data_IF_620388497435
#
_entry.id   IF_620388497435
#
_cell.length_a   1.000
_cell.length_b   1.000
_cell.length_c   1.000
_cell.angle_alpha   90.00
_cell.angle_beta   90.00
_cell.angle_gamma   90.00
#
_symmetry.space_group_name_H-M   'P 1'
#
loop_
_entity.id
_entity.type
_entity.pdbx_description
1 polymer ?
#
# COMPACT_ATOMS: atom_id res chain seq x y z
N UNK A 1 2.93 8.46 -7.99
CA UNK A 1 3.96 7.94 -7.61
C UNK A 1 4.77 6.61 -9.23
N UNK A 2 3.70 5.59 -9.14
CA UNK A 2 4.47 4.81 -10.13
C UNK A 2 4.56 5.23 -11.34
N UNK A 3 4.20 6.10 -12.23
CA UNK A 3 4.65 6.73 -13.49
C UNK A 3 5.95 7.47 -13.11
N UNK A 4 6.37 8.00 -12.16
CA UNK A 4 7.25 9.18 -11.97
C UNK A 4 8.69 7.97 -11.81
N UNK A 5 8.30 6.67 -11.51
CA UNK A 5 9.34 5.80 -11.20
C UNK A 5 9.40 4.92 -12.28
N UNK A 6 8.55 4.97 -13.36
CA UNK A 6 9.12 4.21 -14.92
C UNK A 6 9.62 5.68 -15.63
N UNK A 7 9.41 6.60 -15.81
CA UNK A 7 10.05 7.40 -15.89
C UNK A 7 11.66 7.49 -15.54
N UNK A 8 12.28 7.51 -14.63
CA UNK A 8 12.77 7.27 -13.62
C UNK A 8 13.30 8.78 -12.98
N UNK A 9 12.02 9.23 -12.91
CA UNK A 9 11.97 10.29 -11.62
C UNK A 9 12.14 9.99 -10.38
N UNK A 10 12.67 10.54 -9.78
CA UNK A 10 12.54 10.62 -7.98
C UNK A 10 11.38 10.63 -7.49
N UNK A 11 10.59 9.69 -6.43
CA UNK A 11 9.49 9.89 -5.97
C UNK A 11 9.52 9.96 -4.77
N UNK A 12 9.33 11.33 -4.02
CA UNK A 12 9.88 11.67 -2.45
C UNK A 12 8.58 11.41 -1.83
N UNK A 13 8.84 10.41 -0.61
CA UNK A 13 7.78 9.91 0.48
C UNK A 13 8.39 10.06 2.14
N UNK A 14 7.30 9.64 2.42
CA UNK A 14 7.75 9.59 4.13
C UNK A 14 7.18 8.38 4.89
N UNK A 15 7.58 7.82 5.84
CA UNK A 15 7.24 6.49 6.31
C UNK A 15 6.11 7.38 7.46
N UNK A 16 5.35 6.36 8.10
CA UNK A 16 4.64 6.37 9.06
C UNK A 16 4.77 5.36 10.19
N UNK A 17 4.67 5.46 11.40
CA UNK A 17 5.06 3.98 12.19
C UNK A 17 3.29 4.12 13.24
N UNK A 18 2.56 4.93 13.03
CA UNK A 18 1.58 5.37 14.07
C UNK A 18 0.41 5.75 13.57
N UNK A 19 -0.69 5.25 13.73
CA UNK A 19 -2.13 5.61 13.13
C UNK A 19 -2.61 6.69 13.35
N UNK A 20 -2.35 8.15 12.12
CA UNK A 20 -1.92 9.04 12.12
C UNK A 20 -2.54 9.70 10.99
N UNK A 21 -3.89 9.69 10.82
CA UNK A 21 -3.97 10.40 9.33
C UNK A 21 -3.89 11.99 9.32
N UNK A 22 -4.32 12.43 10.35
CA UNK A 22 -3.60 13.97 9.97
C UNK A 22 -2.14 14.10 9.72
N UNK A 23 -1.08 12.89 10.39
CA UNK A 23 -0.10 13.49 9.62
C UNK A 23 0.19 13.26 8.09
N UNK A 24 -0.78 12.08 7.40
CA UNK A 24 -1.05 11.86 6.44
C UNK A 24 -1.56 12.98 5.13
N UNK A 25 -2.18 13.88 5.46
CA UNK A 25 -3.21 15.39 5.58
C UNK A 25 -1.92 16.36 5.64
N UNK A 26 -1.09 16.59 6.09
CA UNK A 26 0.33 17.19 6.50
C UNK A 26 1.02 16.95 5.25
N UNK A 27 1.47 15.86 5.12
CA UNK A 27 2.45 14.75 4.10
C UNK A 27 1.91 15.55 2.89
N UNK A 28 0.62 15.30 2.72
CA UNK A 28 0.66 16.15 1.07
C UNK A 28 0.26 17.21 0.76
N UNK A 29 0.08 18.28 1.76
CA UNK A 29 0.72 19.66 1.45
C UNK A 29 1.79 20.07 1.62
N UNK A 30 2.63 19.30 2.13
CA UNK A 30 3.90 19.43 1.76
C UNK A 30 4.38 19.02 0.12
N UNK A 31 3.41 18.60 -0.51
CA UNK A 31 4.28 17.94 -1.94
C UNK A 31 4.97 16.52 -1.95
N UNK A 32 4.56 15.92 -0.65
CA UNK A 32 4.99 14.58 -1.03
C UNK A 32 4.38 13.41 -2.05
N UNK A 33 5.29 12.85 -2.66
CA UNK A 33 4.56 12.11 -4.09
C UNK A 33 3.71 10.37 -3.22
N UNK A 34 4.30 10.14 -2.19
CA UNK A 34 3.38 8.94 -1.61
C UNK A 34 4.03 8.73 0.17
N UNK A 35 3.41 8.02 0.97
CA UNK A 35 2.98 7.61 2.42
C UNK A 35 3.62 5.97 2.45
N UNK A 36 3.98 5.51 3.46
CA UNK A 36 4.26 4.28 3.63
C UNK A 36 3.95 4.22 4.93
N UNK A 37 2.97 3.49 4.84
CA UNK A 37 2.31 2.99 5.75
C UNK A 37 3.00 1.40 7.00
N UNK A 38 3.33 1.77 8.16
CA UNK A 38 4.51 0.41 8.44
C UNK A 38 3.56 -0.47 9.14
N UNK A 39 3.25 -1.44 8.52
CA UNK A 39 2.29 -2.53 9.71
C UNK A 39 3.65 -3.68 10.32
N UNK A 40 4.72 -3.70 9.86
CA UNK A 40 5.74 -4.44 10.22
C UNK A 40 6.30 -4.40 11.52
N UNK A 41 6.85 -3.01 11.78
CA UNK A 41 7.39 -2.16 13.14
C UNK A 41 6.55 -1.17 13.74
N UNK A 42 5.40 -0.67 13.40
CA UNK A 42 4.67 0.37 13.79
C UNK A 42 3.39 0.00 14.62
N UNK A 43 2.85 0.66 15.12
CA UNK A 43 1.49 0.33 15.79
C UNK A 43 0.41 0.14 14.79
N UNK A 44 0.61 0.52 13.81
CA UNK A 44 -0.81 0.20 12.79
C UNK A 44 -1.35 -0.38 12.33
N UNK A 45 -2.76 -0.98 13.01
CA UNK A 45 -3.13 -1.97 12.75
C UNK A 45 -4.34 -1.93 11.33
N UNK A 46 -4.59 -3.15 11.04
CA UNK A 46 -5.18 -3.47 9.77
C UNK A 46 -6.42 -2.46 9.50
N UNK A 47 -6.92 -2.21 10.72
CA UNK A 47 -8.35 -1.13 10.25
C UNK A 47 -7.88 0.27 10.51
N UNK A 48 -6.85 0.64 11.24
CA UNK A 48 -6.10 1.71 10.66
C UNK A 48 -5.78 2.02 9.41
N UNK A 49 -5.56 1.36 8.61
CA UNK A 49 -4.58 1.56 7.46
C UNK A 49 -5.86 2.27 6.01
N UNK A 50 -7.29 1.68 6.35
CA UNK A 50 -8.46 2.07 5.33
C UNK A 50 -8.51 3.53 5.83
N UNK A 51 -8.29 3.77 7.23
CA UNK A 51 -8.52 5.76 7.65
C UNK A 51 -7.72 6.05 7.14
N UNK A 52 -6.18 5.41 7.15
CA UNK A 52 -5.26 6.57 6.70
C UNK A 52 -5.29 6.15 4.95
N UNK A 53 -5.62 5.69 4.39
CA UNK A 53 -5.86 5.72 3.15
C UNK A 53 -6.74 6.85 2.45
N UNK A 54 -7.86 6.71 3.51
CA UNK A 54 -9.01 8.12 3.06
C UNK A 54 -8.42 9.09 3.36
N UNK A 55 -7.22 9.48 4.00
CA UNK A 55 -6.50 10.94 4.17
C UNK A 55 -5.85 10.63 3.19
N UNK A 56 -5.35 9.95 2.88
CA UNK A 56 -3.96 9.96 1.78
C UNK A 56 -4.77 10.33 0.06
N UNK A 57 -6.09 9.72 0.10
CA UNK A 57 -6.66 9.97 -1.25
C UNK A 57 -6.92 11.42 -1.60
N UNK A 58 -7.72 11.97 -0.22
CA UNK A 58 -8.17 13.09 -0.04
C UNK A 58 -6.82 14.20 0.22
N UNK A 59 -5.73 13.41 0.22
CA UNK A 59 -4.57 14.82 0.59
C UNK A 59 -3.75 14.60 -0.99
N UNK A 60 -4.57 13.44 -2.06
CA UNK A 60 -3.48 13.57 -3.31
C UNK A 60 -2.23 12.86 -3.06
N UNK A 61 -1.89 11.82 -2.08
CA UNK A 61 -0.48 11.22 -1.74
C UNK A 61 -0.89 9.50 -2.22
N UNK A 62 0.27 9.12 -2.60
CA UNK A 62 0.25 7.63 -2.79
C UNK A 62 0.60 6.78 -1.55
N UNK A 63 -0.61 6.50 -1.26
CA UNK A 63 -0.52 5.23 -0.11
C UNK A 63 -0.12 3.98 -0.39
N UNK A 64 1.16 3.71 -0.02
CA UNK A 64 1.76 1.96 0.24
C UNK A 64 1.71 1.52 1.43
N UNK A 65 2.04 0.34 1.49
CA UNK A 65 2.23 -0.15 2.73
C UNK A 65 2.92 -0.87 2.93
N UNK A 66 3.89 -1.70 3.99
CA UNK A 66 5.09 -2.43 4.72
C UNK A 66 4.00 -3.56 5.55
N UNK A 67 3.86 -4.65 4.73
CA UNK A 67 3.19 -5.75 5.68
C UNK A 67 3.82 -6.28 6.04
N UNK A 68 3.55 -6.95 7.26
CA UNK A 68 3.79 -7.74 8.45
C UNK A 68 4.55 -8.95 8.10
N UNK A 69 4.38 -9.73 6.67
CA UNK A 69 4.94 -11.01 6.43
C UNK A 69 4.91 -10.79 4.77
N UNK A 70 5.72 -11.34 3.74
CA UNK A 70 5.54 -11.88 2.94
C UNK A 70 4.44 -13.09 2.60
N UNK A 71 3.67 -11.99 2.23
CA UNK A 71 2.45 -13.33 1.88
C UNK A 71 0.92 -12.97 1.21
N UNK A 72 0.34 -14.02 0.79
CA UNK A 72 -0.86 -13.58 0.21
C UNK A 72 -2.10 -12.84 1.79
N UNK A 73 -1.85 -13.27 3.10
CA UNK A 73 -2.96 -13.21 3.80
C UNK A 73 -2.26 -11.19 4.28
N UNK A 74 -1.02 -11.26 4.49
CA UNK A 74 -1.14 -9.40 4.69
C UNK A 74 -0.56 -8.72 3.51
N UNK A 75 -0.60 -8.78 2.61
CA UNK A 75 -0.89 -8.77 1.52
C UNK A 75 -1.85 -8.01 1.08
N UNK A 76 -3.12 -9.35 0.64
CA UNK A 76 -4.12 -9.09 0.08
C UNK A 76 -5.31 -7.99 1.29
N UNK A 77 -4.84 -8.15 2.48
CA UNK A 77 -5.36 -7.30 3.43
C UNK A 77 -5.65 -5.92 3.37
N UNK A 78 -4.30 -6.17 3.14
CA UNK A 78 -4.18 -4.12 2.96
C UNK A 78 -4.39 -3.74 1.85
N UNK A 79 -4.11 -4.73 0.58
CA UNK A 79 -4.24 -4.77 -1.13
C UNK A 79 -6.14 -3.85 -1.02
N UNK A 80 -6.98 -4.95 -0.60
CA UNK A 80 -8.30 -4.42 -0.31
C UNK A 80 -9.10 -3.14 0.41
N UNK A 81 -8.08 -3.03 1.24
CA UNK A 81 -8.30 -1.88 1.94
C UNK A 81 -7.72 -0.09 1.08
N UNK A 82 -7.31 -0.36 0.01
CA UNK A 82 -7.13 0.53 -1.03
C UNK A 82 -5.49 0.75 -1.31
N UNK A 83 -4.48 0.17 -0.19
CA UNK A 83 -3.43 0.47 -0.66
C UNK A 83 -2.98 0.24 -2.32
N UNK A 84 -2.27 1.43 -2.79
CA UNK A 84 -1.97 1.05 -3.93
C UNK A 84 -0.52 0.62 -4.49
N UNK A 85 0.05 -0.20 -3.37
CA UNK A 85 1.38 -1.07 -3.63
C UNK A 85 2.02 -1.23 -2.09
N UNK A 86 2.72 -2.23 -2.16
CA UNK A 86 3.66 -2.85 -1.28
C UNK A 86 5.32 -2.63 -0.65
N UNK A 87 5.75 -2.65 0.23
CA UNK A 87 7.10 -2.27 0.18
C UNK A 87 7.30 -3.74 1.14
N UNK A 88 7.44 -4.79 0.42
CA UNK A 88 7.60 -6.18 0.90
C UNK A 88 8.68 -6.48 1.72
N UNK A 89 8.59 -6.45 3.08
CA UNK A 89 10.15 -6.66 3.99
C UNK A 89 10.75 -8.65 4.14
N UNK A 90 12.04 -8.74 4.08
CA UNK A 90 12.24 -9.69 3.87
C UNK A 90 12.80 -10.51 2.37
N UNK A 91 12.66 -10.10 1.66
CA UNK A 91 12.96 -10.68 0.57
C UNK A 91 14.56 -10.93 -0.03
N UNK A 92 14.82 -11.75 0.19
CA UNK A 92 16.37 -12.25 0.29
C UNK A 92 16.60 -13.13 -1.09
N UNK A 93 15.28 -13.76 -1.43
CA UNK A 93 15.52 -14.31 -2.59
C UNK A 93 14.57 -14.20 -3.91
N UNK A 94 15.15 -14.53 -5.33
CA UNK A 94 14.32 -14.64 -6.53
C UNK A 94 12.91 -15.11 -6.47
N UNK A 95 12.74 -16.17 -5.29
CA UNK A 95 11.75 -16.93 -5.14
C UNK A 95 10.36 -15.99 -3.66
N UNK A 96 11.50 -15.36 -3.13
CA UNK A 96 10.39 -14.46 -2.77
C UNK A 96 10.01 -13.11 -3.34
N UNK A 97 10.75 -12.68 -3.89
CA UNK A 97 10.32 -11.38 -5.12
C UNK A 97 9.23 -12.27 -5.85
N UNK A 98 9.12 -13.22 -6.45
CA UNK A 98 7.88 -13.96 -7.14
C UNK A 98 6.56 -13.82 -6.44
N UNK A 99 6.72 -14.56 -5.38
CA UNK A 99 5.42 -14.42 -3.78
C UNK A 99 5.00 -13.26 -3.55
N UNK A 100 5.83 -12.49 -3.60
CA UNK A 100 5.29 -11.14 -3.29
C UNK A 100 4.31 -10.73 -4.78
N UNK A 101 5.36 -10.52 -5.96
CA UNK A 101 4.38 -9.73 -6.75
C UNK A 101 3.35 -10.93 -7.24
N UNK A 102 3.09 -11.97 -6.90
CA UNK A 102 2.00 -13.12 -6.89
C UNK A 102 1.03 -12.62 -6.04
N UNK A 103 1.34 -12.36 -4.90
CA UNK A 103 0.32 -11.72 -4.34
C UNK A 103 -0.28 -10.30 -4.02
N UNK A 104 0.13 -9.73 -5.39
CA UNK A 104 -0.45 -8.57 -5.51
C UNK A 104 -1.36 -8.41 -6.68
N UNK A 105 -0.65 -9.27 -7.55
CA UNK A 105 -1.41 -9.26 -9.22
C UNK A 105 -2.38 -10.26 -9.05
N UNK A 106 -3.77 -9.79 -9.43
CA UNK A 106 -4.52 -10.49 -10.22
C UNK A 106 -3.93 -12.05 -11.26
N UNK A 107 -5.00 -13.10 -11.16
CA UNK A 107 -4.50 -13.77 -12.72
C UNK A 107 -5.13 -13.02 -13.88
N UNK A 108 -3.67 -13.16 -15.02
CA UNK A 108 -2.98 -14.32 -14.95
C UNK A 108 -1.63 -14.05 -14.49
N UNK A 109 -0.99 -12.64 -14.22
CA UNK A 109 -0.09 -12.55 -13.93
C UNK A 109 0.78 -12.79 -12.33
N UNK A 110 -0.38 -12.73 -11.29
CA UNK A 110 -0.66 -13.54 -9.83
C UNK A 110 -1.43 -14.00 -9.59
N UNK A 111 -1.72 -14.24 -8.12
CA UNK A 111 -2.64 -15.31 -7.96
C UNK A 111 -3.42 -14.81 -6.55
N UNK A 112 -3.63 -13.31 -6.93
CA UNK A 112 -4.57 -12.11 -5.92
C UNK A 112 -6.37 -12.62 -5.82
N UNK A 113 -6.56 -12.79 -4.46
CA UNK A 113 -7.94 -13.26 -4.68
C UNK A 113 -8.89 -12.07 -5.26
N UNK A 114 -9.48 -12.33 -5.98
CA UNK A 114 -10.74 -11.30 -5.88
C UNK A 114 -11.91 -11.27 -4.99
N UNK A 115 -11.86 -9.63 -4.48
CA UNK A 115 -13.10 -9.36 -3.99
C UNK A 115 -13.76 -8.12 -4.24
N UNK A 116 -14.70 -7.84 -4.73
CA UNK A 116 -15.16 -6.46 -5.60
C UNK A 116 -15.93 -6.13 -4.62
N UNK A 117 -16.48 -5.83 -3.34
CA UNK A 117 -16.92 -5.34 -2.22
C UNK A 117 -16.52 -4.40 -1.16
N UNK A 118 -15.03 -4.67 -1.91
CA UNK A 118 -13.78 -4.17 -1.52
C UNK A 118 -13.25 -2.57 -1.47
N UNK A 119 -13.00 -1.64 -0.71
CA UNK A 119 -12.65 -0.53 -1.14
C UNK A 119 -11.94 -0.16 -2.29
N UNK A 120 -10.75 -1.10 -2.89
CA UNK A 120 -10.09 -1.00 -3.96
C UNK A 120 -10.75 -1.28 -4.77
N UNK A 121 -11.82 -1.89 -5.26
CA UNK A 121 -12.67 -1.86 -6.22
C UNK A 121 -13.90 -0.83 -5.98
N UNK A 122 -13.38 0.12 -5.49
CA UNK A 122 -14.91 1.12 -5.58
C UNK A 122 -16.30 0.13 -4.92
N UNK A 123 -16.37 -0.49 -4.05
CA UNK A 123 -17.45 -1.15 -3.56
C UNK A 123 -17.95 -1.75 -4.70
N UNK A 124 -17.45 -1.88 -5.81
CA UNK A 124 -18.06 -2.54 -6.90
C UNK A 124 -19.12 -1.46 -7.52
N UNK A 125 -19.10 -0.01 -7.32
CA UNK A 125 -19.49 0.89 -8.04
C UNK A 125 -19.15 1.22 -9.36
N UNK A 126 -17.81 1.09 -9.55
CA UNK A 126 -16.58 0.93 -10.98
C UNK A 126 -16.29 0.28 -11.64
#
# INVERSE_FOLDING_TARGET
MKQKLLAGEPAIGVSIMFPSPHIVDIVGRLGFDWVLIDCEHGSISIESVELIFMAAESAGVTPIARPSLNGFEAIGQLMDRGVMGVQVPHVNTADDARKAVQAVKYHPIGERGLAAGVRSASYGYD
#
